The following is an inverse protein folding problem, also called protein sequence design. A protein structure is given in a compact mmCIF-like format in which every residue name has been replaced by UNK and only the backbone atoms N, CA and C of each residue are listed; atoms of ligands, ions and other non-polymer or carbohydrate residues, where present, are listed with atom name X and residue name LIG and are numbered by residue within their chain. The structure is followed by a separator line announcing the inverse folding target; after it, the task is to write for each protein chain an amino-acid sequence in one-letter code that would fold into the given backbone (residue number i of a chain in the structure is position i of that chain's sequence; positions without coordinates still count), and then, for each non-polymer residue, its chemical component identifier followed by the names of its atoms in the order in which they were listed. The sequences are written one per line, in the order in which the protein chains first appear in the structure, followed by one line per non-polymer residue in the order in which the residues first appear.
data_IF_675870752351
#
_entry.id   IF_675870752351
#
_cell.length_a   1.000
_cell.length_b   1.000
_cell.length_c   1.000
_cell.angle_alpha   90.00
_cell.angle_beta   90.00
_cell.angle_gamma   90.00
#
_symmetry.space_group_name_H-M   'P 1'
#
loop_
_entity.id
_entity.type
_entity.pdbx_description
1 polymer ?
#
# COMPACT_ATOMS: atom_id res chain seq x y z
N UNK A 1 4.15 -7.06 4.53
CA UNK A 1 3.37 -5.68 5.30
C UNK A 1 2.68 -6.24 6.37
N UNK A 2 3.01 -6.24 7.40
CA UNK A 2 2.12 -6.84 8.53
C UNK A 2 0.92 -6.05 9.36
N UNK A 3 0.03 -6.76 9.55
CA UNK A 3 -0.97 -5.56 9.90
C UNK A 3 -0.80 -5.19 11.26
N UNK A 4 -0.07 -5.56 12.19
CA UNK A 4 0.86 -4.73 13.22
C UNK A 4 1.06 -3.02 12.96
N UNK A 5 1.66 -3.14 11.61
CA UNK A 5 2.27 -1.65 11.44
C UNK A 5 1.07 -0.48 11.11
N UNK A 6 -0.20 -1.45 10.16
CA UNK A 6 -1.14 -1.01 9.68
C UNK A 6 -2.25 -0.18 10.89
N UNK A 7 -2.36 -0.89 12.12
CA UNK A 7 -2.86 -0.97 13.60
C UNK A 7 -1.93 0.38 13.82
N UNK A 8 -1.07 -0.08 14.09
CA UNK A 8 -0.30 1.18 14.33
C UNK A 8 -0.65 2.77 13.89
N UNK A 9 -0.62 2.66 12.54
CA UNK A 9 -0.61 4.22 11.70
C UNK A 9 -1.77 4.55 12.50
N UNK A 10 -3.10 3.63 12.49
CA UNK A 10 -4.27 3.69 12.48
C UNK A 10 -4.32 4.13 14.01
N UNK A 11 -3.72 4.01 15.07
CA UNK A 11 -3.73 4.56 16.54
C UNK A 11 -2.98 5.88 16.76
N UNK A 12 -2.16 6.08 15.93
CA UNK A 12 -1.41 7.24 15.65
C UNK A 12 -2.69 8.53 14.85
N UNK A 13 -3.22 7.99 13.65
CA UNK A 13 -4.08 8.54 13.31
C UNK A 13 -5.35 9.15 14.00
N UNK A 14 -5.55 8.48 14.74
CA UNK A 14 -6.72 8.53 16.12
C UNK A 14 -6.63 9.41 16.75
N UNK A 15 -5.06 9.43 17.68
CA UNK A 15 -4.67 10.15 18.59
C UNK A 15 -4.19 11.46 18.10
N UNK A 16 -4.00 11.59 16.51
CA UNK A 16 -3.82 13.07 16.46
C UNK A 16 -5.37 13.56 16.09
N UNK A 17 -6.19 13.17 15.80
CA UNK A 17 -7.49 13.72 15.59
C UNK A 17 -7.74 14.27 17.17
N UNK A 18 -7.75 13.26 17.86
CA UNK A 18 -8.41 13.79 19.47
C UNK A 18 -7.92 14.26 20.08
N UNK A 19 -6.04 14.35 20.26
CA UNK A 19 -5.25 15.06 21.22
C UNK A 19 -3.91 16.10 20.24
N UNK A 20 -3.93 15.70 19.06
CA UNK A 20 -2.61 16.16 18.44
C UNK A 20 -1.83 15.13 18.46
N UNK A 21 -0.63 15.09 17.59
CA UNK A 21 0.88 14.12 17.79
C UNK A 21 1.77 15.47 18.48
N UNK A 22 2.70 14.57 18.57
CA UNK A 22 4.13 14.84 19.30
C UNK A 22 4.75 14.92 18.37
N UNK A 23 6.10 15.77 18.45
CA UNK A 23 7.09 16.06 17.11
C UNK A 23 7.40 14.45 16.69
N UNK A 24 7.59 13.29 17.79
CA UNK A 24 8.22 11.83 17.69
C UNK A 24 7.28 10.92 17.00
N UNK A 25 5.94 11.39 17.59
CA UNK A 25 5.25 10.69 16.97
C UNK A 25 4.53 11.06 15.96
N UNK A 26 4.85 12.04 15.00
CA UNK A 26 4.51 12.71 13.47
C UNK A 26 5.96 11.66 13.23
N UNK A 27 6.55 11.59 13.32
CA UNK A 27 7.74 10.97 12.75
C UNK A 27 8.29 9.59 12.83
N UNK A 28 7.51 8.89 14.04
CA UNK A 28 6.93 7.29 13.21
C UNK A 28 5.85 7.18 12.55
N UNK A 29 4.59 7.74 12.63
CA UNK A 29 3.65 8.03 11.44
C UNK A 29 4.35 8.20 10.28
N UNK A 30 5.33 9.17 10.04
CA UNK A 30 5.85 9.46 8.70
C UNK A 30 6.78 8.39 8.25
N UNK A 31 7.31 7.57 9.20
CA UNK A 31 8.07 6.23 9.03
C UNK A 31 7.97 5.45 8.49
N UNK A 32 6.33 4.89 9.34
CA UNK A 32 5.07 3.87 9.02
C UNK A 32 4.59 4.22 7.93
N UNK A 33 4.17 4.84 7.24
CA UNK A 33 3.53 5.36 6.25
C UNK A 33 4.50 5.01 4.85
N UNK A 34 5.89 5.32 4.90
CA UNK A 34 6.79 5.24 3.99
C UNK A 34 6.68 3.75 3.80
N UNK A 35 7.02 2.88 4.90
CA UNK A 35 7.23 1.61 4.68
C UNK A 35 6.02 0.81 3.85
N UNK A 36 5.57 1.66 4.64
CA UNK A 36 4.03 1.06 4.21
C UNK A 36 3.63 1.01 2.38
N UNK A 37 3.84 2.36 1.98
CA UNK A 37 3.85 2.63 0.43
C UNK A 37 5.13 1.96 0.08
N UNK A 38 6.31 1.52 0.39
CA UNK A 38 7.17 1.35 -0.34
C UNK A 38 6.71 -0.60 -0.62
N UNK A 39 6.19 -0.79 0.49
CA UNK A 39 5.76 -2.48 0.81
C UNK A 39 4.56 -2.84 -0.71
N UNK A 40 3.37 -1.13 -0.90
CA UNK A 40 2.35 -1.49 -1.66
C UNK A 40 2.91 -1.14 -2.88
N UNK A 41 3.88 -0.83 -3.16
CA UNK A 41 4.34 -0.30 -4.23
C UNK A 41 4.82 -1.68 -4.70
N UNK A 42 6.30 -2.41 -4.07
CA UNK A 42 7.05 -3.40 -4.54
C UNK A 42 5.72 -4.35 -4.94
N UNK A 43 4.92 -4.97 -3.91
CA UNK A 43 3.56 -5.89 -3.85
C UNK A 43 2.85 -5.81 -5.30
N UNK A 44 2.34 -4.19 -5.93
CA UNK A 44 1.75 -3.58 -7.00
C UNK A 44 2.70 -4.05 -7.85
N UNK A 45 3.88 -3.81 -8.46
CA UNK A 45 4.67 -4.10 -8.72
C UNK A 45 5.00 -6.20 -9.72
N UNK A 46 4.73 -6.10 -8.59
CA UNK A 46 5.14 -7.61 -8.90
C UNK A 46 3.64 -8.51 -9.40
N UNK A 47 2.64 -7.47 -8.83
CA UNK A 47 1.14 -8.33 -9.26
C UNK A 47 0.89 -8.15 -10.43
N UNK A 48 1.57 -6.54 -11.14
CA UNK A 48 1.43 -5.88 -12.85
C UNK A 48 2.33 -6.71 -13.29
N UNK A 49 3.39 -7.19 -13.10
CA UNK A 49 4.22 -8.21 -13.81
C UNK A 49 3.74 -9.29 -13.61
N UNK A 50 3.06 -9.82 -13.08
CA UNK A 50 2.45 -11.44 -13.22
C UNK A 50 1.12 -11.42 -14.09
N UNK A 51 0.62 -9.70 -14.29
CA UNK A 51 -0.30 -9.76 -15.80
C UNK A 51 0.33 -10.50 -16.83
N UNK A 52 0.24 -11.74 -17.55
CA UNK A 52 0.38 -11.78 -19.19
C UNK A 52 -1.03 -11.09 -19.49
N UNK A 53 0.10 -10.21 -20.48
CA UNK A 53 -1.01 -9.66 -21.54
C UNK A 53 -1.56 -10.93 -22.54
N UNK A 54 -2.72 -10.77 -22.14
CA UNK A 54 -3.56 -12.05 -23.15
C UNK A 54 -3.09 -11.53 -24.57
N UNK A 55 -2.44 -11.68 -25.28
CA UNK A 55 -2.23 -11.66 -27.32
C UNK A 55 -3.90 -11.36 -27.65
N UNK A 56 -4.18 -10.15 -27.95
CA UNK A 56 -5.67 -9.79 -28.37
C UNK A 56 -5.79 -10.66 -29.89
N UNK A 57 -5.30 -11.53 -30.03
CA UNK A 57 -5.40 -12.94 -30.99
C UNK A 57 -6.51 -13.88 -30.73
N UNK A 58 -7.80 -13.53 -30.62
CA UNK A 58 -8.89 -14.52 -31.58
C UNK A 58 -10.34 -13.30 -32.21
N UNK A 59 -10.02 -12.30 -32.67
CA UNK A 59 -10.90 -12.13 -33.75
C UNK A 59 -10.50 -12.70 -34.62
N UNK A 60 -11.31 -13.23 -35.56
CA UNK A 60 -11.58 -14.65 -36.33
C UNK A 60 -10.97 -15.89 -35.80
N UNK A 61 -11.97 -16.55 -35.80
CA UNK A 61 -12.25 -18.16 -36.17
C UNK A 61 -13.51 -19.02 -35.96
N UNK A 62 -14.42 -17.69 -36.01
CA UNK A 62 -15.93 -18.73 -36.01
C UNK A 62 -16.58 -18.37 -37.80
N UNK A 63 -15.77 -19.11 -38.37
CA UNK A 63 -16.56 -19.52 -39.70
C UNK A 63 -17.92 -20.24 -39.50
#
# INVERSE_FOLDING_TARGET
MTPEIISRINALAKKQRECGLNQEECAEQAKLRRIYIDNIKAQLKTHLDCIETVPRSTANEWR
#
